data_IF_233235646476
#
_entry.id   IF_233235646476
#
_cell.length_a   1.000
_cell.length_b   1.000
_cell.length_c   1.000
_cell.angle_alpha   90.00
_cell.angle_beta   90.00
_cell.angle_gamma   90.00
#
_symmetry.space_group_name_H-M   'P 1'
#
loop_
_entity.id
_entity.type
_entity.pdbx_description
1 polymer ?
#
# COMPACT_ATOMS: atom_id res chain seq x y z
N UNK A 1 -14.91 17.21 -22.60
CA UNK A 1 -16.13 16.24 -22.68
C UNK A 1 -15.66 15.04 -21.87
N UNK A 2 -16.09 14.75 -20.82
CA UNK A 2 -15.90 13.31 -20.01
C UNK A 2 -16.75 12.68 -20.72
N UNK A 3 -16.92 11.34 -21.01
CA UNK A 3 -18.24 10.24 -22.35
C UNK A 3 -18.53 9.25 -20.79
N UNK A 4 -20.07 9.98 -20.75
CA UNK A 4 -20.65 9.50 -19.32
C UNK A 4 -21.00 8.22 -20.24
N UNK A 5 -20.77 7.01 -19.90
CA UNK A 5 -21.45 5.47 -20.11
C UNK A 5 -22.68 5.19 -19.78
N UNK A 6 -23.04 5.07 -20.25
CA UNK A 6 -24.25 5.29 -20.06
C UNK A 6 -25.05 3.99 -18.58
N UNK A 7 -25.60 4.25 -17.77
CA UNK A 7 -25.90 3.39 -16.63
C UNK A 7 -26.24 2.55 -16.84
N UNK A 8 -26.48 1.28 -17.96
CA UNK A 8 -26.83 0.07 -18.55
C UNK A 8 -25.62 -0.55 -18.67
N UNK A 9 -24.58 -0.01 -19.22
CA UNK A 9 -23.36 -0.77 -18.99
C UNK A 9 -22.74 -0.83 -18.13
N UNK A 10 -22.63 -0.27 -16.83
CA UNK A 10 -22.23 -0.48 -15.40
C UNK A 10 -23.08 -1.38 -14.80
N UNK A 11 -24.64 -1.68 -15.59
CA UNK A 11 -25.14 -2.59 -14.16
C UNK A 11 -24.65 -4.32 -15.50
N UNK A 12 -24.50 -4.20 -16.78
CA UNK A 12 -23.85 -5.11 -17.44
C UNK A 12 -22.86 -5.49 -17.37
N UNK A 13 -21.81 -4.62 -16.36
CA UNK A 13 -20.21 -4.87 -16.20
C UNK A 13 -20.61 -5.80 -14.55
N UNK A 14 -21.46 -5.32 -13.90
CA UNK A 14 -21.87 -6.18 -12.33
C UNK A 14 -22.45 -7.33 -13.05
N UNK A 15 -22.99 -7.68 -13.72
CA UNK A 15 -23.94 -9.03 -13.93
C UNK A 15 -22.67 -9.70 -14.88
N UNK A 16 -22.05 -9.36 -15.49
CA UNK A 16 -21.28 -9.84 -16.11
C UNK A 16 -19.86 -10.63 -15.05
N UNK A 17 -19.86 -9.90 -13.95
CA UNK A 17 -18.48 -10.39 -13.16
C UNK A 17 -19.77 -11.08 -11.66
N UNK A 18 -20.62 -11.19 -11.68
CA UNK A 18 -21.18 -11.55 -10.96
C UNK A 18 -21.76 -13.31 -11.39
N UNK A 19 -21.68 -13.21 -12.93
CA UNK A 19 -22.02 -14.53 -13.61
C UNK A 19 -20.61 -15.25 -13.28
N UNK A 20 -19.43 -15.02 -12.92
CA UNK A 20 -18.12 -15.29 -12.91
C UNK A 20 -17.90 -15.56 -11.60
N UNK A 21 -18.45 -15.35 -10.60
CA UNK A 21 -17.96 -14.87 -9.09
C UNK A 21 -17.53 -16.35 -8.98
N UNK A 22 -17.56 -17.66 -8.92
CA UNK A 22 -17.20 -18.85 -9.11
C UNK A 22 -15.67 -19.22 -9.26
N UNK A 23 -15.20 -18.89 -10.62
CA UNK A 23 -14.08 -18.15 -11.14
C UNK A 23 -13.57 -17.48 -10.21
N UNK A 24 -13.96 -16.20 -10.09
CA UNK A 24 -12.90 -15.55 -9.56
C UNK A 24 -12.57 -16.05 -7.81
N UNK A 25 -13.55 -16.86 -7.29
CA UNK A 25 -13.13 -17.60 -5.87
C UNK A 25 -12.63 -18.32 -5.85
N UNK A 26 -12.40 -19.07 -6.95
CA UNK A 26 -11.33 -20.02 -7.13
C UNK A 26 -10.18 -19.81 -7.22
N UNK A 27 -9.91 -18.86 -7.96
CA UNK A 27 -8.85 -17.94 -8.32
C UNK A 27 -8.25 -17.16 -7.39
N UNK A 28 -8.89 -16.71 -6.60
CA UNK A 28 -8.84 -15.82 -5.23
C UNK A 28 -8.42 -17.08 -4.06
N UNK A 29 -8.92 -18.50 -3.77
CA UNK A 29 -8.65 -19.03 -3.32
C UNK A 29 -6.98 -20.09 -3.21
N UNK A 30 -6.61 -20.51 -4.64
CA UNK A 30 -5.70 -20.35 -5.39
C UNK A 30 -4.50 -19.54 -4.99
N UNK A 31 -4.24 -18.49 -5.05
CA UNK A 31 -3.72 -17.29 -4.77
C UNK A 31 -2.94 -17.17 -3.34
N UNK A 32 -3.96 -17.22 -2.66
CA UNK A 32 -3.97 -17.64 -0.75
C UNK A 32 -3.10 -18.64 -0.48
N UNK A 33 -4.04 -19.74 -0.94
CA UNK A 33 -2.99 -21.19 -1.25
C UNK A 33 -1.28 -21.55 -1.58
N UNK A 34 -1.22 -20.37 -2.21
CA UNK A 34 -0.06 -20.28 -2.56
C UNK A 34 1.58 -19.21 -2.08
N UNK A 35 0.28 -18.66 -0.42
CA UNK A 35 1.06 -18.19 0.19
C UNK A 35 2.45 -17.70 -0.28
N UNK A 36 2.38 -16.36 -0.03
CA UNK A 36 3.26 -15.26 -0.82
C UNK A 36 3.80 -13.79 0.49
N UNK A 37 4.35 -14.82 1.55
CA UNK A 37 5.39 -13.35 2.45
C UNK A 37 5.87 -12.88 1.84
N UNK A 38 6.06 -11.44 2.58
CA UNK A 38 7.39 -10.70 1.70
C UNK A 38 8.81 -11.63 1.99
N UNK A 39 9.67 -11.18 0.71
CA UNK A 39 10.71 -12.13 0.49
C UNK A 39 11.06 -13.27 0.58
N UNK A 40 9.58 -14.14 0.68
CA UNK A 40 9.30 -15.73 0.35
C UNK A 40 9.39 -15.64 -1.91
N UNK A 41 11.26 -15.91 -1.90
CA UNK A 41 10.86 -16.11 -4.00
C UNK A 41 10.13 -17.28 -4.53
N UNK A 42 9.93 -18.15 -3.63
CA UNK A 42 8.77 -19.68 -4.03
C UNK A 42 7.46 -19.26 -4.32
N UNK A 43 6.82 -18.81 -2.68
CA UNK A 43 5.60 -18.09 -3.00
C UNK A 43 4.67 -16.78 -3.75
N UNK A 44 5.54 -15.86 -4.16
CA UNK A 44 5.88 -14.72 -5.12
C UNK A 44 5.74 -15.41 -6.56
N UNK A 45 6.84 -16.42 -6.44
CA UNK A 45 6.45 -17.17 -7.88
C UNK A 45 5.49 -17.85 -8.63
N UNK A 46 4.90 -18.61 -7.45
CA UNK A 46 3.59 -19.21 -7.26
C UNK A 46 2.44 -18.66 -8.10
N UNK A 47 2.16 -17.10 -6.96
CA UNK A 47 1.74 -16.38 -6.73
C UNK A 47 1.26 -15.84 -8.19
N UNK A 48 2.37 -15.08 -8.76
CA UNK A 48 3.00 -14.95 -10.19
C UNK A 48 2.30 -15.80 -11.39
N UNK A 49 2.53 -16.89 -11.29
CA UNK A 49 2.67 -18.51 -12.21
C UNK A 49 0.81 -18.33 -12.03
N UNK A 50 0.19 -18.17 -11.41
CA UNK A 50 -1.63 -18.35 -11.45
C UNK A 50 -1.96 -16.80 -11.89
N UNK A 51 -1.26 -15.96 -11.83
CA UNK A 51 -1.69 -14.70 -12.54
C UNK A 51 -1.37 -14.30 -13.79
N UNK A 52 -0.37 -15.09 -14.13
CA UNK A 52 0.21 -15.31 -15.74
C UNK A 52 -0.73 -16.32 -16.33
N UNK A 53 -1.26 -17.29 -15.76
CA UNK A 53 -2.40 -18.16 -16.26
C UNK A 53 -3.30 -17.82 -16.90
N UNK A 54 -4.12 -17.03 -15.58
CA UNK A 54 -5.42 -16.36 -15.87
C UNK A 54 -5.44 -15.11 -17.02
N UNK A 55 -4.18 -13.99 -16.63
CA UNK A 55 -4.03 -13.03 -17.51
C UNK A 55 -3.95 -13.78 -19.23
N UNK A 56 -3.19 -14.26 -19.45
CA UNK A 56 -3.20 -15.31 -21.22
C UNK A 56 -4.42 -14.89 -21.57
N UNK A 57 -5.79 -15.88 -20.44
CA UNK A 57 -6.47 -16.13 -21.15
C UNK A 57 -7.49 -14.87 -21.24
N UNK A 58 -7.17 -13.70 -21.10
CA UNK A 58 -8.04 -12.53 -21.13
C UNK A 58 -7.62 -11.73 -22.57
N UNK A 59 -8.19 -11.51 -23.47
CA UNK A 59 -8.13 -11.30 -24.90
C UNK A 59 -7.68 -9.69 -25.42
N UNK A 60 -7.71 -8.71 -24.39
CA UNK A 60 -7.48 -7.54 -23.87
C UNK A 60 -6.38 -7.16 -23.06
N UNK A 61 -5.34 -8.71 -23.30
CA UNK A 61 -4.08 -8.24 -22.22
C UNK A 61 -3.26 -8.47 -23.53
N UNK A 62 -2.63 -7.47 -24.39
CA UNK A 62 -1.58 -7.57 -25.11
C UNK A 62 -0.02 -7.89 -24.93
N UNK A 63 0.28 -7.73 -23.16
CA UNK A 63 1.60 -8.64 -23.06
C UNK A 63 1.04 -8.51 -21.22
N UNK A 64 2.06 -9.43 -20.86
CA UNK A 64 2.64 -10.46 -19.64
C UNK A 64 3.82 -10.15 -19.35
N UNK A 65 4.55 -9.42 -18.18
CA UNK A 65 6.06 -9.45 -18.12
C UNK A 65 5.96 -10.15 -16.34
N UNK A 66 7.31 -11.02 -16.07
CA UNK A 66 7.20 -11.34 -14.76
C UNK A 66 8.79 -10.64 -14.60
N UNK A 67 9.09 -9.31 -13.81
CA UNK A 67 10.14 -8.97 -13.14
C UNK A 67 10.74 -9.11 -11.97
N UNK A 68 11.54 -10.17 -12.09
CA UNK A 68 12.32 -11.13 -10.83
C UNK A 68 13.31 -9.88 -9.99
N UNK A 69 13.43 -10.59 -9.10
CA UNK A 69 13.83 -9.46 -7.67
C UNK A 69 14.64 -10.18 -6.79
N UNK A 70 16.18 -10.19 -6.36
CA UNK A 70 17.14 -10.87 -5.85
C UNK A 70 16.21 -11.08 -4.70
N UNK A 71 16.06 -11.50 -3.42
CA UNK A 71 15.76 -11.48 -2.23
C UNK A 71 14.09 -11.28 -1.96
N UNK A 72 13.34 -10.76 -2.82
CA UNK A 72 11.82 -10.67 -2.63
C UNK A 72 11.15 -11.72 -3.62
N UNK A 73 11.19 -11.65 -4.82
CA UNK A 73 10.57 -12.57 -5.42
C UNK A 73 10.30 -12.24 -6.79
N UNK A 74 8.75 -12.12 -7.79
CA UNK A 74 8.72 -11.51 -8.95
C UNK A 74 7.07 -10.28 -8.73
N UNK A 75 7.69 -9.41 -9.18
CA UNK A 75 6.48 -8.33 -9.64
C UNK A 75 5.87 -8.95 -10.97
N UNK A 76 4.75 -9.07 -11.09
CA UNK A 76 3.89 -9.02 -11.89
C UNK A 76 3.41 -7.40 -13.25
N UNK A 77 3.50 -7.81 -14.11
CA UNK A 77 3.28 -6.76 -15.33
C UNK A 77 2.46 -6.85 -16.48
N UNK A 78 1.15 -6.31 -16.28
CA UNK A 78 0.22 -6.82 -17.10
C UNK A 78 -0.13 -5.28 -18.27
N UNK A 79 -0.16 -5.44 -19.66
CA UNK A 79 -0.65 -3.95 -20.26
C UNK A 79 -1.99 -4.80 -21.24
N UNK A 80 -3.10 -3.96 -20.97
CA UNK A 80 -3.89 -4.21 -22.07
C UNK A 80 -4.45 -2.98 -22.65
N UNK A 81 -5.59 -3.86 -23.89
CA UNK A 81 -6.03 -2.33 -24.62
C UNK A 81 -4.77 -1.84 -25.13
N UNK A 82 -3.33 -2.25 -25.83
CA UNK A 82 -2.33 -1.44 -26.67
C UNK A 82 -2.29 -0.85 -27.38
N UNK A 83 -3.53 -1.16 -28.22
CA UNK A 83 -3.92 -0.67 -29.55
C UNK A 83 -4.74 1.03 -29.47
N UNK A 84 -4.56 1.46 -27.79
CA UNK A 84 -5.40 2.94 -28.02
C UNK A 84 -3.88 3.59 -28.00
N UNK A 85 -4.32 4.91 -28.41
CA UNK A 85 -2.74 5.57 -28.30
C UNK A 85 -2.51 5.95 -26.88
N UNK A 86 -0.95 6.50 -26.77
CA UNK A 86 -0.39 6.62 -25.82
C UNK A 86 -0.10 8.00 -25.67
N UNK A 87 -0.54 8.46 -26.36
CA UNK A 87 -0.42 10.03 -26.31
C UNK A 87 -0.78 10.75 -25.19
N UNK A 88 -1.88 10.73 -24.29
CA UNK A 88 -2.60 11.01 -23.47
C UNK A 88 -2.51 9.84 -22.14
N UNK A 89 -1.29 9.33 -21.70
CA UNK A 89 -0.88 8.36 -20.86
C UNK A 89 -1.38 7.14 -20.37
N UNK A 90 -0.98 6.12 -19.65
CA UNK A 90 -1.91 5.11 -18.99
C UNK A 90 -2.88 5.19 -17.61
N UNK A 91 -4.18 4.59 -17.60
CA UNK A 91 -4.42 3.90 -16.40
C UNK A 91 -4.08 2.77 -15.86
N UNK A 92 -3.08 3.53 -14.70
CA UNK A 92 -2.38 2.30 -13.90
C UNK A 92 -3.31 1.92 -13.21
N UNK A 93 -3.42 0.54 -12.93
CA UNK A 93 -3.99 -0.07 -11.58
C UNK A 93 -2.88 -0.79 -11.07
N UNK A 94 -2.88 -0.56 -9.42
CA UNK A 94 -1.56 -0.98 -8.51
C UNK A 94 -1.90 -1.50 -7.67
N UNK A 95 -1.21 -2.41 -6.71
CA UNK A 95 -1.32 -3.19 -5.88
C UNK A 95 -0.59 -4.35 -5.88
N UNK A 96 -0.25 -4.99 -4.74
CA UNK A 96 0.54 -5.93 -4.45
C UNK A 96 0.48 -7.45 -4.43
N UNK A 97 1.17 -8.49 -4.46
CA UNK A 97 0.97 -10.28 -4.16
C UNK A 97 2.00 -10.41 -3.16
N UNK A 98 2.47 -10.02 -2.00
CA UNK A 98 3.63 -10.03 -0.91
C UNK A 98 2.07 -10.00 -0.01
N UNK A 99 2.32 -11.01 1.05
CA UNK A 99 1.32 -10.29 2.76
C UNK A 99 2.46 -10.20 4.08
N UNK A 100 1.87 -9.89 4.73
CA UNK A 100 2.54 -9.94 6.23
C UNK A 100 2.84 -11.71 6.83
N UNK A 101 1.29 -12.19 6.23
CA UNK A 101 1.24 -13.26 6.93
C UNK A 101 2.69 -14.56 6.84
N UNK A 102 2.82 -14.93 8.20
CA UNK A 102 3.98 -16.31 7.65
C UNK A 102 3.81 -17.28 6.64
N UNK A 103 5.36 -17.44 5.94
CA UNK A 103 4.74 -19.35 5.25
C UNK A 103 4.31 -20.34 6.45
N UNK A 104 2.85 -20.66 6.14
CA UNK A 104 2.34 -22.16 7.19
C UNK A 104 1.65 -21.21 7.48
N UNK A 105 0.69 -20.01 7.47
CA UNK A 105 0.25 -19.69 8.33
C UNK A 105 -1.64 -19.86 7.63
N UNK A 106 -1.46 -20.64 7.00
CA UNK A 106 -2.80 -21.80 6.74
C UNK A 106 -2.72 -22.98 7.59
N UNK A 107 -1.83 -23.39 8.29
CA UNK A 107 -2.29 -23.87 9.09
C UNK A 107 -3.16 -23.59 10.14
N UNK A 108 -3.33 -22.49 10.77
CA UNK A 108 -3.76 -21.79 11.33
C UNK A 108 -5.25 -20.91 11.11
N UNK A 109 -5.35 -21.09 9.46
CA UNK A 109 -5.88 -19.76 9.20
C UNK A 109 -6.31 -20.02 7.28
N UNK A 110 -7.00 -21.25 7.61
CA UNK A 110 -7.23 -22.31 6.24
C UNK A 110 -8.47 -21.21 5.69
N UNK A 111 -8.37 -21.22 4.05
CA UNK A 111 -8.93 -20.52 3.39
C UNK A 111 -10.59 -21.81 3.36
N UNK A 112 -11.92 -20.57 4.24
CA UNK A 112 -12.87 -21.24 4.25
C UNK A 112 -13.88 -20.12 3.91
N UNK A 113 -15.12 -20.68 3.08
CA UNK A 113 -16.26 -19.65 3.52
C UNK A 113 -17.24 -19.85 4.57
N UNK A 114 -17.51 -18.77 5.35
CA UNK A 114 -18.74 -18.78 6.04
C UNK A 114 -19.71 -17.75 5.56
N UNK A 115 -20.68 -18.18 5.65
CA UNK A 115 -22.05 -17.42 5.14
C UNK A 115 -21.21 -16.65 3.63
N UNK A 116 -21.62 -15.21 3.57
CA UNK A 116 -21.21 -14.01 2.72
C UNK A 116 -19.68 -13.87 2.80
N UNK A 117 -19.01 -14.50 4.03
CA UNK A 117 -17.64 -14.36 4.04
C UNK A 117 -16.30 -15.20 2.86
N UNK A 118 -15.51 -15.25 2.80
CA UNK A 118 -14.50 -15.28 2.59
C UNK A 118 -13.10 -15.47 3.84
N UNK A 119 -12.72 -16.54 4.26
CA UNK A 119 -11.67 -15.93 4.72
C UNK A 119 -10.15 -16.78 4.03
N UNK A 120 -8.94 -15.91 4.54
CA UNK A 120 -8.16 -16.69 4.11
C UNK A 120 -6.81 -15.52 4.48
N UNK A 121 -5.82 -15.70 4.98
CA UNK A 121 -4.37 -14.93 4.90
C UNK A 121 -4.00 -14.00 3.62
N UNK A 122 -4.13 -12.84 3.76
CA UNK A 122 -4.06 -11.65 2.74
C UNK A 122 -5.07 -11.99 1.52
N UNK A 123 -6.31 -12.61 2.23
CA UNK A 123 -7.45 -12.48 0.94
C UNK A 123 -7.78 -10.62 1.08
N UNK A 124 -8.01 -9.97 2.14
CA UNK A 124 -8.49 -8.59 2.27
C UNK A 124 -6.87 -7.81 1.28
N UNK A 125 -6.29 -8.01 2.01
CA UNK A 125 -4.81 -7.50 1.86
C UNK A 125 -3.62 -8.35 1.14
N UNK A 126 -3.75 -8.06 -0.19
CA UNK A 126 -4.58 -8.08 -1.31
C UNK A 126 -5.40 -8.76 -2.16
N UNK A 127 -5.05 -10.10 -1.88
CA UNK A 127 -4.71 -11.18 -3.23
C UNK A 127 -6.26 -11.23 -4.03
N UNK A 128 -7.27 -11.29 -3.36
CA UNK A 128 -8.39 -10.88 -3.99
C UNK A 128 -9.18 -9.86 -4.96
N UNK A 129 -7.83 -8.77 -4.63
CA UNK A 129 -8.21 -7.49 -5.44
C UNK A 129 -7.21 -7.98 -6.42
N UNK A 130 -6.38 -8.77 -6.71
CA UNK A 130 -5.44 -9.17 -7.62
C UNK A 130 -6.41 -9.66 -8.93
N UNK A 131 -6.75 -10.68 -8.08
CA UNK A 131 -7.65 -11.62 -9.09
C UNK A 131 -9.11 -11.09 -9.27
N UNK A 132 -9.44 -9.94 -8.96
CA UNK A 132 -10.73 -9.01 -9.38
C UNK A 132 -9.88 -8.13 -10.65
N UNK A 133 -8.62 -7.56 -10.34
CA UNK A 133 -8.33 -6.93 -11.15
C UNK A 133 -8.19 -7.67 -12.98
N UNK A 134 -7.99 -8.93 -13.23
CA UNK A 134 -7.80 -9.69 -14.08
C UNK A 134 -9.52 -9.34 -14.53
N UNK A 135 -10.19 -9.77 -13.88
CA UNK A 135 -11.67 -10.07 -14.60
C UNK A 135 -12.47 -8.71 -14.37
N UNK A 136 -11.86 -7.75 -14.38
CA UNK A 136 -12.14 -6.09 -14.67
C UNK A 136 -11.95 -6.09 -15.71
N UNK A 137 -10.66 -6.63 -16.33
CA UNK A 137 -9.69 -6.05 -18.02
C UNK A 137 -10.41 -7.00 -18.72
N UNK A 138 -11.29 -8.39 -18.43
CA UNK A 138 -11.72 -9.59 -19.06
C UNK A 138 -13.38 -9.06 -19.05
N UNK A 139 -14.02 -8.15 -18.34
CA UNK A 139 -15.37 -7.75 -18.41
C UNK A 139 -15.31 -6.95 -19.47
N UNK A 140 -14.33 -5.61 -19.58
CA UNK A 140 -14.17 -4.98 -19.92
C UNK A 140 -14.13 -4.79 -21.96
N UNK A 141 -13.17 -6.12 -22.17
CA UNK A 141 -13.26 -6.86 -23.48
C UNK A 141 -14.44 -7.38 -23.71
N UNK A 142 -15.18 -8.50 -22.96
CA UNK A 142 -15.82 -9.04 -23.58
C UNK A 142 -17.54 -8.06 -23.40
N UNK A 143 -17.50 -7.23 -23.22
CA UNK A 143 -18.40 -6.23 -23.10
C UNK A 143 -18.48 -4.99 -24.04
N UNK A 144 -17.43 -4.82 -24.62
CA UNK A 144 -17.15 -4.20 -25.57
C UNK A 144 -17.09 -2.61 -25.12
N UNK A 145 -16.55 -2.24 -23.65
CA UNK A 145 -16.26 -1.49 -23.55
C UNK A 145 -15.09 -0.66 -22.79
N UNK A 146 -14.62 -0.95 -24.14
CA UNK A 146 -12.87 -0.46 -24.51
C UNK A 146 -12.48 0.85 -23.99
N UNK A 147 -11.37 0.89 -22.93
CA UNK A 147 -11.27 2.28 -22.10
C UNK A 147 -10.52 3.18 -23.50
N UNK A 148 -10.52 4.34 -23.03
CA UNK A 148 -9.59 5.56 -23.79
C UNK A 148 -8.41 5.36 -24.18
N UNK A 149 -7.93 4.39 -22.48
CA UNK A 149 -6.12 4.43 -22.89
C UNK A 149 -6.19 3.36 -22.36
N UNK A 150 -4.96 2.93 -22.53
CA UNK A 150 -4.47 1.82 -22.36
C UNK A 150 -3.98 1.53 -20.74
N UNK A 151 -4.37 0.26 -20.50
CA UNK A 151 -4.38 -0.18 -19.02
C UNK A 151 -3.14 -0.77 -18.47
N UNK A 152 -2.55 -0.30 -17.46
CA UNK A 152 -1.31 -1.22 -16.76
C UNK A 152 -1.82 -2.15 -15.96
N UNK A 153 -1.69 -3.01 -15.53
CA UNK A 153 -1.95 -3.66 -14.31
C UNK A 153 -0.49 -4.09 -13.67
N UNK A 154 0.13 -3.26 -12.79
CA UNK A 154 1.41 -3.54 -12.26
C UNK A 154 0.87 -4.06 -10.43
N UNK A 155 1.61 -5.26 -10.18
CA UNK A 155 1.49 -5.98 -8.70
C UNK A 155 3.05 -5.89 -7.89
N UNK A 156 3.49 -5.26 -7.25
CA UNK A 156 4.44 -5.48 -6.32
C UNK A 156 4.72 -6.55 -5.62
N UNK A 157 5.77 -6.87 -4.90
CA UNK A 157 5.80 -8.20 -4.39
C UNK A 157 6.88 -8.08 -3.39
N UNK A 158 6.75 -6.73 -2.85
CA UNK A 158 7.13 -6.47 -1.50
C UNK A 158 6.80 -4.41 -1.01
N UNK A 159 5.20 -5.18 -1.55
CA UNK A 159 4.52 -3.58 -0.42
C UNK A 159 4.70 -4.08 0.74
N UNK A 160 4.52 -4.94 1.87
CA UNK A 160 4.49 -4.86 2.86
C UNK A 160 5.63 -4.94 3.77
N UNK A 161 6.93 -5.07 2.97
CA UNK A 161 8.20 -4.95 3.66
C UNK A 161 8.74 -3.34 3.28
N UNK A 162 7.92 -2.07 2.79
CA UNK A 162 8.34 -1.03 2.33
C UNK A 162 8.58 -0.88 1.04
N UNK A 163 8.60 -1.84 0.01
CA UNK A 163 8.38 -1.30 -1.51
C UNK A 163 10.12 -1.07 -1.82
N UNK A 164 11.05 -1.84 -1.73
CA UNK A 164 12.85 -1.32 -1.55
C UNK A 164 13.08 -2.26 -3.18
N UNK A 165 12.35 -3.05 -3.53
CA UNK A 165 12.60 -3.52 -5.19
C UNK A 165 11.24 -2.70 -6.12
N UNK A 166 9.85 -2.51 -5.32
CA UNK A 166 8.90 -2.03 -5.83
C UNK A 166 9.22 -0.67 -6.42
N UNK A 167 9.46 0.24 -5.55
CA UNK A 167 9.18 1.46 -5.47
C UNK A 167 9.79 2.31 -7.17
N UNK A 168 11.05 1.79 -7.55
CA UNK A 168 11.22 2.63 -9.00
C UNK A 168 10.35 1.70 -10.04
N UNK A 169 9.79 0.60 -10.00
CA UNK A 169 8.83 0.48 -11.21
C UNK A 169 7.63 1.00 -11.05
N UNK A 170 7.26 1.04 -9.82
CA UNK A 170 6.02 1.73 -9.68
C UNK A 170 6.01 3.54 -9.96
N UNK A 171 6.95 4.17 -9.94
CA UNK A 171 7.58 5.61 -10.24
C UNK A 171 7.51 5.36 -11.50
N UNK A 172 8.45 4.69 -12.17
CA UNK A 172 8.59 4.14 -13.51
C UNK A 172 7.40 4.50 -14.13
N UNK A 173 5.94 3.50 -13.72
CA UNK A 173 4.55 3.53 -14.83
C UNK A 173 4.25 4.69 -14.40
N UNK A 174 4.25 5.20 -13.10
CA UNK A 174 3.34 6.23 -13.07
C UNK A 174 3.71 7.62 -13.72
N UNK A 175 4.89 7.57 -13.51
CA UNK A 175 5.50 9.07 -14.92
C UNK A 175 4.77 9.01 -16.43
N UNK A 176 4.46 8.08 -16.37
CA UNK A 176 3.30 7.32 -17.78
C UNK A 176 1.94 7.90 -17.81
N UNK A 177 1.33 7.36 -16.22
CA UNK A 177 0.02 7.33 -15.85
C UNK A 177 -0.93 8.47 -16.04
N UNK A 178 -2.21 8.70 -17.01
CA UNK A 178 -2.78 9.62 -16.64
C UNK A 178 -3.19 9.98 -15.27
N UNK A 179 -3.59 8.89 -14.80
CA UNK A 179 -4.46 8.61 -13.19
C UNK A 179 -4.05 7.03 -12.56
N UNK A 180 -4.07 7.04 -11.35
CA UNK A 180 -3.98 5.74 -10.87
C UNK A 180 -5.10 5.11 -9.95
N UNK A 181 -5.11 3.66 -10.17
CA UNK A 181 -6.47 3.37 -9.42
C UNK A 181 -5.92 2.25 -8.86
N UNK A 182 -5.39 2.58 -6.92
CA UNK A 182 -4.77 1.83 -6.17
C UNK A 182 -6.04 0.64 -5.67
N UNK A 183 -5.80 -0.79 -5.60
CA UNK A 183 -6.56 -1.73 -5.53
C UNK A 183 -6.51 -2.30 -3.76
N UNK A 184 -5.99 -1.66 -3.05
CA UNK A 184 -5.76 -1.63 -2.00
C UNK A 184 -6.97 -2.10 -1.26
N UNK A 185 -7.30 -2.69 0.47
CA UNK A 185 -8.60 -2.72 1.28
C UNK A 185 -9.28 -0.90 1.01
N UNK A 186 -10.29 -1.21 0.96
CA UNK A 186 -11.37 -0.03 1.45
C UNK A 186 -11.02 -0.01 3.15
N UNK A 187 -11.80 1.14 3.51
CA UNK A 187 -11.81 1.42 4.88
C UNK A 187 -12.98 0.49 5.16
N UNK A 188 -13.38 0.57 6.75
CA UNK A 188 -14.66 -0.27 6.89
C UNK A 188 -16.19 0.32 6.11
N UNK A 189 -16.94 -0.58 6.05
CA UNK A 189 -18.19 0.00 4.80
C UNK A 189 -17.92 0.36 3.20
N UNK A 190 -16.23 -0.26 2.52
CA UNK A 190 -16.49 -0.11 1.05
C UNK A 190 -15.94 1.13 0.92
N UNK A 191 -15.45 2.21 2.14
CA UNK A 191 -15.20 3.75 1.38
C UNK A 191 -13.32 3.68 0.87
N UNK A 192 -13.33 4.28 -0.01
CA UNK A 192 -11.90 4.29 -0.76
C UNK A 192 -11.16 5.25 0.11
N UNK A 193 -10.41 5.28 -0.32
CA UNK A 193 -8.98 6.07 0.34
C UNK A 193 -9.00 7.40 -0.51
N UNK A 194 -8.51 8.54 0.09
CA UNK A 194 -8.88 9.67 -0.85
C UNK A 194 -7.35 10.89 -0.33
N UNK A 195 -6.61 10.11 1.09
CA UNK A 195 -5.56 10.81 1.59
C UNK A 195 -5.22 9.74 2.20
N UNK A 196 -3.76 9.50 2.48
CA UNK A 196 -2.96 8.60 3.31
C UNK A 196 -2.04 9.30 3.57
N UNK A 197 -1.30 8.61 4.96
CA UNK A 197 -0.14 9.75 5.57
C UNK A 197 1.16 9.08 4.80
N UNK A 198 2.28 10.04 5.52
CA UNK A 198 3.52 9.62 4.55
C UNK A 198 4.29 8.76 5.59
N UNK A 199 5.11 8.44 5.69
CA UNK A 199 6.01 7.34 6.70
C UNK A 199 7.36 7.86 6.40
N UNK A 200 7.94 8.25 7.58
CA UNK A 200 9.14 8.45 8.04
C UNK A 200 10.32 7.37 8.58
N UNK A 201 11.00 6.83 8.54
CA UNK A 201 11.48 6.06 9.80
C UNK A 201 13.30 5.93 9.97
N UNK A 202 13.15 6.47 11.08
CA UNK A 202 14.57 6.83 11.74
C UNK A 202 15.15 5.95 12.79
N UNK A 203 16.72 5.52 12.68
CA UNK A 203 17.43 5.17 14.08
C UNK A 203 18.08 6.33 14.31
N UNK A 204 17.80 6.72 15.59
CA UNK A 204 18.69 7.52 16.04
C UNK A 204 19.96 6.64 17.29
N UNK A 205 21.33 7.03 17.38
CA UNK A 205 22.41 6.26 17.92
C UNK A 205 23.04 7.22 18.37
N UNK A 206 23.18 7.26 19.92
CA UNK A 206 24.27 8.19 20.90
C UNK A 206 25.30 7.26 21.28
N UNK A 207 26.05 8.23 21.58
CA UNK A 207 27.51 7.90 21.37
C UNK A 207 28.42 8.67 22.77
N UNK A 208 28.13 8.47 23.88
CA UNK A 208 28.56 9.18 25.14
C UNK A 208 29.91 8.48 25.66
N UNK A 209 29.95 8.47 26.57
CA UNK A 209 31.39 8.46 27.11
C UNK A 209 31.01 7.28 28.79
N UNK A 210 31.58 6.18 28.90
CA UNK A 210 31.49 5.13 30.07
C UNK A 210 32.20 5.83 31.30
N UNK A 211 31.30 5.72 32.31
CA UNK A 211 32.58 5.89 33.66
C UNK A 211 31.83 4.90 34.54
N UNK A 212 31.87 4.71 35.43
CA UNK A 212 31.16 4.11 36.90
C UNK A 212 30.55 5.04 37.85
N UNK A 213 28.98 4.57 37.68
CA UNK A 213 28.33 5.36 37.89
C UNK A 213 28.32 6.07 39.70
N UNK A 214 29.32 5.27 40.51
CA UNK A 214 29.31 5.64 41.96
C UNK A 214 30.78 5.90 42.14
N UNK A 215 31.51 5.60 41.20
CA UNK A 215 32.90 6.65 41.54
C UNK A 215 33.39 7.37 41.00
N UNK A 216 32.94 7.25 39.93
CA UNK A 216 32.93 9.29 38.66
C UNK A 216 32.42 9.00 37.94
N UNK A 217 30.90 9.63 38.25
CA UNK A 217 29.98 9.94 37.44
C UNK A 217 29.74 10.97 36.51
N UNK A 218 30.35 11.71 36.64
CA UNK A 218 30.84 13.22 36.05
C UNK A 218 31.96 12.75 34.48
N UNK A 219 32.94 11.86 34.85
CA UNK A 219 33.80 11.85 33.89
C UNK A 219 32.55 11.02 32.97
N UNK A 220 31.48 10.89 33.27
CA UNK A 220 31.22 9.90 31.71
C UNK A 220 30.30 10.74 30.97
N UNK A 221 29.31 10.54 30.68
CA UNK A 221 27.98 11.09 29.60
C UNK A 221 26.80 9.87 29.18
N UNK A 222 26.09 10.25 29.71
CA UNK A 222 24.73 9.27 29.25
C UNK A 222 24.38 9.06 28.18
N UNK A 223 24.50 8.22 27.11
CA UNK A 223 23.90 7.93 26.39
C UNK A 223 22.37 7.97 26.10
N UNK A 224 22.22 7.21 26.85
CA UNK A 224 20.55 6.87 27.44
C UNK A 224 19.99 7.98 28.11
N UNK A 225 20.54 8.95 28.78
CA UNK A 225 19.97 10.39 29.41
C UNK A 225 19.91 11.21 28.05
N UNK A 226 20.18 11.15 27.25
CA UNK A 226 20.67 11.42 26.11
C UNK A 226 19.32 11.38 25.34
N UNK A 227 19.10 10.26 25.04
CA UNK A 227 17.83 9.60 24.45
C UNK A 227 16.79 9.84 24.79
N UNK A 228 16.85 9.86 26.05
CA UNK A 228 15.77 10.02 27.19
C UNK A 228 15.08 11.45 26.52
N UNK A 229 15.83 12.80 26.67
CA UNK A 229 15.45 14.01 26.29
C UNK A 229 15.21 14.09 24.71
N UNK A 230 15.80 13.29 23.88
CA UNK A 230 15.48 13.00 22.25
C UNK A 230 14.37 13.01 22.55
N UNK A 231 13.69 11.70 22.76
CA UNK A 231 12.51 11.02 23.31
C UNK A 231 11.46 11.99 23.43
N UNK A 232 11.83 12.82 24.67
CA UNK A 232 10.60 13.53 24.96
C UNK A 232 10.55 14.48 23.99
N UNK A 233 11.67 15.15 23.38
CA UNK A 233 11.16 16.42 22.49
C UNK A 233 10.93 16.08 20.74
N UNK A 234 10.89 14.83 20.81
CA UNK A 234 10.25 14.20 19.16
C UNK A 234 8.70 13.63 19.71
N UNK A 235 8.12 13.73 20.93
CA UNK A 235 6.61 13.70 21.43
C UNK A 235 6.28 15.10 21.46
N UNK A 236 6.93 16.31 21.81
CA UNK A 236 6.42 17.27 22.15
C UNK A 236 6.45 17.73 20.82
N UNK A 237 6.94 17.64 19.62
CA UNK A 237 6.71 17.73 18.21
C UNK A 237 5.46 17.30 17.38
N UNK A 238 4.98 16.16 17.93
CA UNK A 238 3.71 15.68 18.02
C UNK A 238 2.70 16.44 17.72
N UNK A 239 1.94 16.61 16.58
CA UNK A 239 0.72 17.26 16.86
C UNK A 239 -0.56 16.39 16.15
N UNK A 240 -1.65 15.76 16.68
CA UNK A 240 -2.23 15.19 15.75
C UNK A 240 -3.22 15.88 14.76
N UNK A 241 -2.86 17.11 15.67
CA UNK A 241 -4.12 18.10 14.83
C UNK A 241 -3.89 18.55 13.58
N UNK A 242 -2.57 18.55 12.83
CA UNK A 242 -2.06 18.76 11.98
C UNK A 242 -1.47 17.28 10.99
N UNK A 243 -1.50 15.92 11.71
CA UNK A 243 -1.94 14.96 11.52
C UNK A 243 -0.51 14.37 11.58
N UNK A 244 0.61 15.20 12.75
CA UNK A 244 2.12 14.95 12.25
C UNK A 244 2.36 13.63 13.73
N UNK A 245 2.72 12.66 13.54
CA UNK A 245 2.75 11.99 15.08
C UNK A 245 4.38 11.45 14.97
N UNK A 246 4.71 11.27 16.12
CA UNK A 246 6.29 10.72 16.21
C UNK A 246 5.78 9.36 17.08
N UNK A 247 6.40 8.13 16.98
CA UNK A 247 6.52 7.28 17.70
C UNK A 247 7.81 6.75 17.66
N UNK A 248 8.64 6.57 19.00
CA UNK A 248 9.63 5.85 19.58
C UNK A 248 9.09 4.13 19.74
N UNK A 249 9.22 3.48 18.81
CA UNK A 249 8.64 2.30 19.04
C UNK A 249 9.63 1.08 19.96
N UNK A 250 11.07 1.71 19.72
CA UNK A 250 12.07 0.83 20.08
C UNK A 250 13.01 1.09 20.50
N UNK A 251 13.29 1.09 22.02
CA UNK A 251 14.82 1.31 22.31
C UNK A 251 15.38 0.26 23.11
N UNK A 252 17.34 0.60 22.86
CA UNK A 252 18.02 -0.33 23.10
C UNK A 252 19.51 0.41 23.99
N UNK A 253 19.88 0.18 24.88
CA UNK A 253 20.97 0.81 25.07
C UNK A 253 21.63 0.40 26.72
N UNK A 254 22.21 0.50 27.35
CA UNK A 254 23.28 0.18 28.49
C UNK A 254 23.85 -1.50 28.17
N UNK A 255 24.99 -1.34 29.08
CA UNK A 255 25.57 -2.63 29.20
C UNK A 255 25.06 -3.22 30.71
N UNK A 256 25.41 -2.21 31.95
CA UNK A 256 25.26 -2.69 33.89
C UNK A 256 24.52 -1.56 34.05
N UNK A 257 23.81 -1.66 35.19
CA UNK A 257 23.18 -0.94 36.25
C UNK A 257 24.19 0.36 36.75
N UNK A 258 25.65 0.07 37.33
CA UNK A 258 26.61 0.62 37.93
C UNK A 258 27.59 1.28 36.89
N UNK A 259 27.29 1.05 35.62
CA UNK A 259 27.72 1.69 34.61
C UNK A 259 27.08 3.03 34.00
N UNK A 260 27.82 4.37 33.61
CA UNK A 260 27.12 4.98 33.30
C UNK A 260 27.24 4.43 31.27
N UNK A 261 26.00 4.60 30.69
CA UNK A 261 25.91 4.26 29.43
C UNK A 261 26.41 4.74 28.20
N UNK A 262 27.56 4.36 27.61
CA UNK A 262 28.22 5.24 26.40
C UNK A 262 27.29 4.56 24.97
N UNK A 263 25.96 3.94 24.70
CA UNK A 263 25.68 3.52 24.03
C UNK A 263 24.38 3.04 24.25
N UNK A 264 24.10 3.88 23.04
CA UNK A 264 22.20 3.84 23.38
C UNK A 264 21.64 3.84 21.77
N UNK A 265 20.68 3.15 21.49
CA UNK A 265 19.49 3.79 20.06
C UNK A 265 18.42 3.25 20.35
N UNK A 266 17.60 4.22 19.25
CA UNK A 266 16.01 4.06 19.32
C UNK A 266 15.45 4.35 17.71
N UNK A 267 14.43 3.33 17.61
CA UNK A 267 14.02 3.66 16.48
C UNK A 267 12.59 4.17 16.47
N UNK A 268 12.49 4.89 15.04
CA UNK A 268 11.33 5.91 15.15
C UNK A 268 10.65 5.92 13.82
N UNK A 269 8.98 5.51 14.19
CA UNK A 269 8.30 5.58 13.08
C UNK A 269 7.80 7.18 12.96
N UNK A 270 7.58 7.89 12.41
CA UNK A 270 6.63 9.29 11.88
C UNK A 270 5.79 8.81 10.64
N UNK A 271 4.76 9.64 11.08
CA UNK A 271 3.66 9.89 10.32
C UNK A 271 3.30 11.07 9.98
N UNK A 272 3.00 11.95 8.89
CA UNK A 272 2.51 12.70 8.59
C UNK A 272 1.61 13.31 7.37
N UNK A 273 0.36 14.07 7.40
CA UNK A 273 -0.24 14.79 6.22
C UNK A 273 0.17 15.71 4.93
N UNK A 274 1.29 16.25 5.23
CA UNK A 274 1.53 17.59 4.10
C UNK A 274 3.19 17.01 3.68
N UNK A 275 3.08 17.60 2.52
CA UNK A 275 4.55 17.23 1.98
C UNK A 275 5.40 17.98 2.37
N UNK A 276 4.95 19.65 3.08
CA UNK A 276 5.85 20.63 3.76
C UNK A 276 6.16 19.69 5.14
N UNK A 277 5.36 19.23 5.92
CA UNK A 277 6.39 18.87 6.91
C UNK A 277 7.28 17.38 6.66
N UNK A 278 7.17 16.55 5.41
CA UNK A 278 8.61 15.97 5.12
C UNK A 278 9.53 16.70 5.02
N UNK A 279 9.35 17.71 4.07
CA UNK A 279 10.68 18.08 3.97
C UNK A 279 11.38 19.35 5.14
N UNK A 280 10.65 19.38 6.67
CA UNK A 280 10.97 19.76 7.71
C UNK A 280 11.53 18.60 8.63
N UNK A 281 10.69 17.55 8.47
CA UNK A 281 11.31 16.70 8.91
C UNK A 281 12.95 16.32 8.75
N UNK A 282 13.12 15.93 7.36
CA UNK A 282 14.60 15.62 6.95
C UNK A 282 15.21 16.54 7.16
N UNK A 283 15.24 17.86 7.12
CA UNK A 283 16.17 18.74 7.52
C UNK A 283 16.22 18.87 9.19
N UNK A 284 15.27 18.50 9.99
CA UNK A 284 15.29 18.45 11.43
C UNK A 284 16.13 17.41 11.56
N UNK A 285 16.07 16.06 11.09
CA UNK A 285 16.48 14.92 11.53
C UNK A 285 18.24 15.11 10.92
N UNK A 286 18.37 16.02 10.29
CA UNK A 286 19.86 15.66 9.41
C UNK A 286 20.45 16.92 10.40
N UNK A 287 19.84 17.77 11.23
CA UNK A 287 20.10 18.87 12.00
C UNK A 287 20.11 18.53 13.18
N UNK A 288 20.03 17.16 13.51
CA UNK A 288 19.84 17.14 15.28
C UNK A 288 20.51 17.14 15.86
N UNK A 289 20.73 17.74 17.26
CA UNK A 289 21.93 18.02 17.86
C UNK A 289 21.86 17.40 19.42
N UNK A 290 22.92 17.26 20.19
CA UNK A 290 22.94 16.24 21.45
C UNK A 290 22.48 17.47 22.66
N UNK A 291 21.52 16.86 23.42
CA UNK A 291 21.48 18.13 24.74
C UNK A 291 22.88 18.51 25.65
N UNK A 292 24.04 17.22 25.52
CA UNK A 292 25.74 16.81 26.14
C UNK A 292 26.54 16.27 25.25
N UNK A 293 26.92 17.85 25.12
CA UNK A 293 28.20 18.17 24.02
C UNK A 293 29.70 16.90 23.74
N UNK A 294 29.23 16.29 24.94
CA UNK A 294 30.37 14.78 24.92
C UNK A 294 29.41 13.89 24.40
N UNK A 295 28.32 14.10 23.85
CA UNK A 295 27.64 13.10 23.20
C UNK A 295 27.67 13.07 21.53
N UNK A 296 27.74 12.38 21.22
CA UNK A 296 27.54 11.97 19.47
C UNK A 296 26.39 11.58 19.13
N UNK A 297 25.19 11.50 18.89
CA UNK A 297 24.12 11.71 17.83
C UNK A 297 24.61 10.71 16.22
N UNK A 298 24.39 9.88 16.12
CA UNK A 298 24.46 9.12 14.66
C UNK A 298 22.99 8.74 14.08
N UNK A 299 22.60 9.86 13.04
CA UNK A 299 20.73 9.29 12.54
C UNK A 299 21.31 8.76 11.09
N UNK A 300 19.96 7.56 11.11
CA UNK A 300 19.92 7.13 9.77
C UNK A 300 18.84 6.88 9.49
N UNK A 301 18.51 6.91 8.54
CA UNK A 301 16.94 6.76 7.48
C UNK A 301 16.59 8.06 6.91
N UNK A 302 15.12 8.02 6.61
CA UNK A 302 14.44 9.15 5.89
C UNK A 302 13.00 9.49 6.12
N UNK A 303 12.89 10.01 5.06
CA UNK A 303 11.30 9.69 4.11
C UNK A 303 10.97 8.49 3.58
N UNK A 304 10.36 7.66 3.66
CA UNK A 304 10.02 6.29 2.65
C UNK A 304 9.23 6.70 1.84
N UNK A 305 7.55 7.03 2.70
CA UNK A 305 6.64 7.54 1.34
C UNK A 305 6.10 9.00 1.50
N UNK A 306 6.07 9.91 1.07
CA UNK A 306 5.42 11.04 1.17
C UNK A 306 3.91 10.79 0.92
N UNK A 307 3.09 11.91 1.69
CA UNK A 307 1.91 11.64 2.03
C UNK A 307 1.08 11.40 0.54
N UNK A 308 -0.07 11.03 0.33
CA UNK A 308 -0.91 10.81 -0.74
C UNK A 308 -2.18 12.56 -0.39
N UNK A 309 -2.18 13.51 -0.45
CA UNK A 309 -3.16 14.23 -0.79
C UNK A 309 -4.04 14.00 -1.30
N UNK A 310 -5.65 14.76 -0.41
CA UNK A 310 -6.78 15.55 -1.35
C UNK A 310 -6.51 16.44 -2.22
N UNK A 311 -6.02 16.09 -3.24
CA UNK A 311 -5.87 17.48 -4.30
C UNK A 311 -7.30 17.05 -5.05
N UNK A 312 -7.10 18.31 -5.72
CA UNK A 312 -8.84 18.40 -6.70
C UNK A 312 -8.66 17.56 -7.77
N UNK A 313 -7.43 16.97 -8.02
CA UNK A 313 -7.33 15.87 -9.56
C UNK A 313 -7.88 14.44 -8.25
N UNK A 314 -7.34 14.44 -7.29
CA UNK A 314 -7.96 12.97 -6.60
C UNK A 314 -9.08 13.49 -6.55
N UNK A 315 -9.94 14.29 -5.94
CA UNK A 315 -11.28 14.95 -5.60
C UNK A 315 -12.11 14.64 -6.91
N UNK A 316 -11.39 14.80 -8.13
CA UNK A 316 -12.51 14.50 -9.26
C UNK A 316 -12.55 12.88 -9.33
N UNK A 317 -11.46 12.50 -9.00
CA UNK A 317 -12.09 10.99 -9.40
C UNK A 317 -12.65 10.08 -8.20
N UNK A 318 -12.24 10.84 -6.97
CA UNK A 318 -13.55 10.45 -5.99
C UNK A 318 -14.83 10.95 -6.53
N UNK A 319 -14.99 11.98 -6.62
CA UNK A 319 -16.23 12.30 -7.71
C UNK A 319 -17.20 11.53 -9.27
N UNK A 320 -15.81 10.96 -9.58
CA UNK A 320 -16.61 10.34 -10.87
C UNK A 320 -16.90 9.09 -10.24
N UNK A 321 -15.98 8.18 -9.17
CA UNK A 321 -16.01 6.99 -8.81
C UNK A 321 -17.72 6.46 -8.25
N UNK A 322 -18.34 7.76 -7.42
CA UNK A 322 -19.18 7.78 -6.38
C UNK A 322 -20.98 8.50 -7.72
N UNK A 323 -19.99 9.19 -8.94
CA UNK A 323 -21.28 8.89 -9.32
C UNK A 323 -21.75 7.41 -10.40
N UNK A 324 -20.52 6.86 -10.72
CA UNK A 324 -20.70 5.27 -10.89
C UNK A 324 -20.88 4.35 -9.70
N UNK A 325 -20.96 4.68 -8.91
CA UNK A 325 -21.44 4.00 -7.67
C UNK A 325 -22.91 4.19 -6.95
N UNK A 326 -23.22 4.97 -7.29
CA UNK A 326 -24.71 6.09 -7.57
C UNK A 326 -25.46 5.10 -8.41
N UNK A 327 -24.90 5.20 -9.80
CA UNK A 327 -25.75 4.21 -10.96
C UNK A 327 -25.93 2.90 -10.44
N UNK A 328 -24.89 2.15 -9.70
CA UNK A 328 -24.70 0.91 -9.30
C UNK A 328 -25.52 0.59 -8.36
N UNK A 329 -26.19 1.60 -7.58
CA UNK A 329 -27.29 1.59 -6.59
C UNK A 329 -26.85 1.26 -5.28
N UNK A 330 -25.51 1.76 -5.04
CA UNK A 330 -24.68 2.02 -3.56
C UNK A 330 -23.99 3.05 -3.20
N UNK A 331 -24.21 3.75 -2.32
CA UNK A 331 -23.17 5.03 -1.86
C UNK A 331 -21.94 4.85 -1.46
N UNK A 332 -20.96 5.53 -2.46
CA UNK A 332 -19.37 5.53 -2.24
C UNK A 332 -18.83 6.60 -0.80
N UNK A 333 -19.00 5.92 0.22
CA UNK A 333 -17.78 7.16 0.96
C UNK A 333 -16.53 7.49 0.64
N UNK A 334 -15.56 7.88 1.35
CA UNK A 334 -14.65 8.36 1.53
C UNK A 334 -13.50 8.74 2.40
N UNK A 335 -12.55 8.30 2.81
CA UNK A 335 -11.99 8.22 4.28
C UNK A 335 -10.12 9.05 3.64
N UNK A 336 -10.08 9.90 4.77
CA UNK A 336 -8.28 10.04 4.89
C UNK A 336 -7.50 8.76 6.00
N UNK A 337 -6.56 8.38 5.66
CA UNK A 337 -6.10 7.05 6.48
C UNK A 337 -4.40 7.16 7.28
N UNK A 338 -4.36 6.84 7.69
CA UNK A 338 -2.84 6.69 8.80
C UNK A 338 -1.88 5.94 8.11
N UNK A 339 -2.10 4.73 7.35
CA UNK A 339 -1.07 3.70 6.63
C UNK A 339 -1.06 4.23 5.48
N UNK A 340 0.05 4.31 5.39
CA UNK A 340 0.99 4.70 3.47
C UNK A 340 0.45 2.88 2.37
N UNK A 341 0.65 3.21 1.34
CA UNK A 341 0.82 2.65 0.08
C UNK A 341 1.50 2.86 -0.62
N UNK A 342 1.81 1.85 -1.58
CA UNK A 342 2.75 1.83 -2.98
C UNK A 342 2.18 3.13 -3.81
N UNK A 343 0.74 3.73 -3.63
CA UNK A 343 0.26 4.77 -4.27
C UNK A 343 0.45 6.20 -4.03
N UNK A 344 1.52 6.19 -2.41
CA UNK A 344 1.68 7.04 -2.46
C UNK A 344 3.34 7.42 -3.13
N UNK A 345 3.91 6.65 -3.73
CA UNK A 345 5.06 7.24 -4.62
C UNK A 345 4.21 7.56 -5.98
N UNK A 346 3.85 7.16 -6.07
CA UNK A 346 2.66 7.70 -7.36
C UNK A 346 1.96 9.73 -7.34
N UNK A 347 1.62 9.35 -6.15
CA UNK A 347 0.89 10.97 -5.21
C UNK A 347 2.35 11.86 -5.36
N UNK A 348 3.58 11.40 -5.18
CA UNK A 348 4.44 11.91 -4.94
C UNK A 348 5.17 12.66 -5.97
N UNK A 349 4.58 11.58 -7.16
CA UNK A 349 4.80 12.57 -8.70
C UNK A 349 4.08 13.66 -9.39
N UNK A 350 2.65 13.95 -8.76
CA UNK A 350 1.36 14.86 -9.04
C UNK A 350 1.00 14.10 -9.93
N UNK A 351 0.77 12.60 -10.03
CA UNK A 351 -0.46 11.58 -10.76
C UNK A 351 -1.27 11.80 -9.78
N UNK A 352 -2.82 12.15 -10.19
CA UNK A 352 -4.28 11.78 -9.39
C UNK A 352 -4.03 10.19 -9.23
N UNK A 353 -4.29 9.87 -8.03
CA UNK A 353 -5.01 8.51 -7.31
C UNK A 353 -6.23 8.73 -6.55
N UNK A 354 -6.63 7.33 -6.93
CA UNK A 354 -7.64 7.00 -6.19
C UNK A 354 -7.19 5.15 -6.00
N UNK A 355 -7.28 5.79 -4.10
CA UNK A 355 -7.26 4.42 -3.54
C UNK A 355 -8.14 3.63 -2.39
N UNK A 356 -7.59 2.26 -2.46
CA UNK A 356 -8.93 1.77 -1.35
C UNK A 356 -10.08 1.17 -1.92
N UNK A 357 -9.20 0.91 -3.73
CA UNK A 357 -10.59 0.32 -4.55
C UNK A 357 -10.99 -1.29 -4.42
N UNK A 358 -9.86 -1.66 -3.62
CA UNK A 358 -10.63 -3.50 -3.53
C UNK A 358 -11.74 -3.69 -2.72
N UNK A 359 -11.99 -5.26 -3.08
CA UNK A 359 -12.92 -5.93 -2.24
C UNK A 359 -13.22 -5.41 -0.57
N UNK A 360 -14.32 -5.19 -0.32
CA UNK A 360 -14.72 -4.93 0.93
C UNK A 360 -14.55 -6.31 1.90
N UNK A 361 -14.12 -6.05 3.06
CA UNK A 361 -14.00 -7.03 4.07
C UNK A 361 -13.37 -6.32 5.40
N UNK A 362 -12.97 -7.23 5.87
CA UNK A 362 -11.70 -6.58 7.18
C UNK A 362 -11.08 -7.70 7.92
N UNK A 363 -9.56 -7.18 8.61
CA UNK A 363 -8.71 -8.19 9.42
C UNK A 363 -7.72 -7.91 8.49
N UNK A 364 -7.29 -7.05 7.92
CA UNK A 364 -6.04 -6.86 7.25
C UNK A 364 -5.24 -7.32 8.69
N UNK A 365 -3.78 -8.01 8.16
CA UNK A 365 -2.86 -8.78 9.33
C UNK A 365 -3.52 -9.24 10.62
N UNK A 366 -4.98 -9.69 10.13
CA UNK A 366 -5.38 -10.34 11.55
C UNK A 366 -5.68 -12.16 11.03
N UNK A 367 -5.58 -12.68 12.30
CA UNK A 367 -6.37 -13.78 12.07
C UNK A 367 -7.65 -14.43 11.50
N UNK A 368 -8.47 -13.21 11.44
CA UNK A 368 -10.08 -13.07 11.02
C UNK A 368 -10.03 -12.47 9.77
N UNK A 369 -8.87 -12.71 9.11
CA UNK A 369 -8.79 -11.54 7.78
C UNK A 369 -10.02 -12.30 6.91
N UNK A 370 -10.70 -11.38 6.11
CA UNK A 370 -12.08 -12.03 5.47
C UNK A 370 -12.37 -10.86 4.06
N UNK A 371 -13.05 -11.33 3.23
CA UNK A 371 -13.58 -10.31 2.63
C UNK A 371 -14.83 -10.57 2.06
N UNK A 372 -16.28 -10.07 1.59
CA UNK A 372 -17.61 -9.87 1.52
C UNK A 372 -17.47 -10.17 -0.18
N UNK A 373 -17.86 -11.49 -0.33
CA UNK A 373 -18.48 -12.25 -1.36
C UNK A 373 -19.16 -11.66 -2.23
N UNK A 374 -20.53 -10.92 -1.46
CA UNK A 374 -21.26 -10.06 -2.31
C UNK A 374 -20.72 -8.40 -2.80
N UNK A 375 -19.71 -8.29 -2.55
CA UNK A 375 -19.03 -6.97 -2.92
C UNK A 375 -18.31 -7.19 -4.29
N UNK A 376 -17.69 -8.84 -4.11
CA UNK A 376 -16.79 -8.71 -5.67
C UNK A 376 -17.23 -7.73 -6.44
N UNK A 377 -18.93 -8.14 -7.00
CA UNK A 377 -19.40 -7.98 -8.47
C UNK A 377 -19.51 -6.40 -8.33
N UNK A 378 -19.89 -5.89 -7.55
CA UNK A 378 -20.47 -4.39 -7.03
C UNK A 378 -19.11 -3.91 -7.15
N UNK A 379 -17.94 -4.05 -6.61
CA UNK A 379 -16.45 -3.45 -6.74
C UNK A 379 -15.50 -3.45 -8.00
N UNK A 380 -16.18 -5.16 -8.71
CA UNK A 380 -15.28 -5.02 -9.94
C UNK A 380 -16.17 -4.15 -11.11
N UNK A 381 -17.60 -3.88 -11.22
CA UNK A 381 -18.33 -3.11 -11.72
C UNK A 381 -17.68 -1.99 -11.38
N UNK A 382 -17.26 -1.56 -10.41
CA UNK A 382 -17.30 0.18 -10.06
C UNK A 382 -15.67 0.35 -10.40
N UNK A 383 -14.75 -0.60 -10.41
CA UNK A 383 -13.45 -0.16 -11.13
C UNK A 383 -13.63 -0.41 -12.55
N UNK A 384 -13.97 -1.31 -13.32
CA UNK A 384 -14.62 -1.12 -14.73
C UNK A 384 -15.51 0.02 -15.13
N UNK A 385 -15.81 0.65 -14.42
CA UNK A 385 -17.10 1.69 -14.62
C UNK A 385 -16.38 3.17 -14.89
N UNK A 386 -14.96 3.01 -13.87
CA UNK A 386 -13.75 3.98 -13.61
C UNK A 386 -12.57 3.86 -14.72
N UNK A 387 -12.48 2.55 -15.40
CA UNK A 387 -11.43 2.37 -16.16
C UNK A 387 -12.19 2.80 -17.47
N UNK A 388 -13.21 2.42 -17.86
CA UNK A 388 -14.17 2.92 -18.78
C UNK A 388 -14.71 4.10 -18.85
N UNK A 389 -14.68 4.86 -17.87
CA UNK A 389 -14.89 6.69 -18.26
C UNK A 389 -13.65 7.67 -17.82
N UNK A 390 -12.58 6.83 -17.87
CA UNK A 390 -11.29 7.64 -17.94
C UNK A 390 -10.13 7.47 -19.09
#
# INVERSE_FOLDING_TARGET
MTNHLDSSKFTAMRAFIARRQDEIIDLICKLIEAESPSGDFEGSRKVVDLLVEAARAIPAIDSVERIPVPGYGEHFRARAFGSRPEGSGVTLLLGHTDTVHPRGALDAQSVRMEGSRLYGPGVFDMKASCALALEVLRALASLDCAPQRPVVLLLTCDEEAGSMSGRQLVEGEARRAAQTLVLEPPVPGGRVKTARKGVGMWTVAAHGIAAHAGLNPEAGASAILELGRQILRFHDMSDTASGLNFNVGVVRGGTRGNVVAAEAEIELDVRFSRMEQARRLDEFMSDLRPFDDRVRLAVKGGVNRMPLERTPSVEKLYHLAREIAADLDFELGEQAVGGGSDGNFVAALNVPVLDGLGIDGDGAHAAHEHILISDIARRGALIAGLIASL
#
